data_IF_797886078633
#
_entry.id   IF_797886078633
#
_cell.length_a   1.000
_cell.length_b   1.000
_cell.length_c   1.000
_cell.angle_alpha   90.00
_cell.angle_beta   90.00
_cell.angle_gamma   90.00
#
_symmetry.space_group_name_H-M   'P 1'
#
loop_
_entity.id
_entity.type
_entity.pdbx_description
1 polymer ?
#
# COMPACT_ATOMS: atom_id res chain seq x y z
N UNK A 1 15.72 -18.10 5.90
CA UNK A 1 15.06 -18.34 7.04
C UNK A 1 14.84 -16.87 6.59
N UNK A 2 13.23 -16.99 6.83
CA UNK A 2 12.39 -15.80 7.00
C UNK A 2 13.11 -14.37 8.07
N UNK A 3 14.29 -13.71 7.15
CA UNK A 3 15.06 -12.72 8.56
C UNK A 3 14.39 -11.78 8.65
N UNK A 4 14.07 -10.86 7.70
CA UNK A 4 13.31 -9.35 7.79
C UNK A 4 11.99 -9.36 8.27
N UNK A 5 11.20 -11.04 8.27
CA UNK A 5 9.64 -10.50 8.99
C UNK A 5 10.31 -11.26 10.66
N UNK A 6 11.01 -11.57 11.20
CA UNK A 6 11.43 -11.81 12.50
C UNK A 6 12.50 -10.51 12.92
N UNK A 7 12.87 -9.66 11.84
CA UNK A 7 13.73 -8.28 12.62
C UNK A 7 12.79 -7.73 13.69
N UNK A 8 13.50 -6.97 14.11
CA UNK A 8 12.72 -6.18 15.13
C UNK A 8 12.15 -4.53 14.63
N UNK A 9 13.16 -4.21 13.64
CA UNK A 9 12.39 -3.60 12.56
C UNK A 9 11.33 -3.30 11.76
N UNK A 10 11.46 -4.55 11.10
CA UNK A 10 9.98 -5.47 10.61
C UNK A 10 9.17 -5.19 11.58
N UNK A 11 9.10 -5.80 12.92
CA UNK A 11 7.85 -5.67 13.94
C UNK A 11 7.76 -4.09 14.52
N UNK A 12 8.64 -3.73 14.84
CA UNK A 12 8.75 -1.84 14.50
C UNK A 12 7.50 -0.89 13.55
N UNK A 13 7.89 -1.39 12.31
CA UNK A 13 7.15 -1.12 11.14
C UNK A 13 5.32 -1.84 11.14
N UNK A 14 5.85 -2.85 11.13
CA UNK A 14 4.32 -3.26 11.66
C UNK A 14 3.57 -2.69 12.84
N UNK A 15 4.15 -2.43 13.31
CA UNK A 15 3.39 -1.75 14.59
C UNK A 15 3.16 -0.22 14.72
N UNK A 16 4.13 0.36 14.06
CA UNK A 16 3.30 2.06 14.05
C UNK A 16 2.48 2.07 12.51
N UNK A 17 2.75 1.02 11.87
CA UNK A 17 2.01 1.43 10.58
C UNK A 17 0.83 0.94 10.49
N UNK A 18 0.02 -0.38 11.42
CA UNK A 18 -1.00 -0.60 11.82
C UNK A 18 -1.71 0.29 13.19
N UNK A 19 -1.04 0.96 14.40
CA UNK A 19 -1.31 1.90 15.05
C UNK A 19 -2.23 3.22 14.15
N UNK A 20 -2.09 3.67 13.20
CA UNK A 20 -2.61 4.19 12.86
C UNK A 20 -4.00 3.82 12.24
N UNK A 21 -4.96 5.03 12.27
CA UNK A 21 -6.62 4.63 11.64
C UNK A 21 -6.35 5.52 11.18
N UNK A 22 -5.98 4.46 9.92
CA UNK A 22 -6.05 5.85 8.25
C UNK A 22 -7.63 5.16 8.05
N UNK A 23 -8.70 6.04 7.40
CA UNK A 23 -10.00 5.84 6.79
C UNK A 23 -9.82 5.56 4.76
N UNK A 24 -8.68 6.01 4.53
CA UNK A 24 -8.60 6.06 3.05
C UNK A 24 -7.43 5.28 2.64
N UNK A 25 -7.35 4.63 1.17
CA UNK A 25 -6.13 4.57 0.55
C UNK A 25 -4.62 5.81 0.91
N UNK A 26 -5.72 7.20 0.79
CA UNK A 26 -4.10 7.86 0.43
C UNK A 26 -4.02 8.03 1.80
N UNK A 27 -4.19 8.07 2.76
CA UNK A 27 -4.05 8.45 4.49
C UNK A 27 -3.20 7.14 5.19
N UNK A 28 -3.91 5.85 4.12
CA UNK A 28 -2.89 4.53 4.63
C UNK A 28 -1.11 4.59 3.68
N UNK A 29 -1.45 4.74 2.21
CA UNK A 29 0.10 5.31 2.09
C UNK A 29 0.64 6.62 2.58
N UNK A 30 0.47 8.24 3.15
CA UNK A 30 1.42 8.90 3.10
C UNK A 30 1.84 8.37 5.03
N UNK A 31 0.84 7.41 5.42
CA UNK A 31 1.48 6.69 6.96
C UNK A 31 2.48 5.62 6.50
N UNK A 32 2.60 4.74 5.51
CA UNK A 32 3.81 3.92 5.31
C UNK A 32 4.72 4.67 4.36
N UNK A 33 4.64 5.70 3.30
CA UNK A 33 5.73 6.70 3.20
C UNK A 33 6.39 6.89 4.42
N UNK A 34 5.77 7.28 5.39
CA UNK A 34 6.65 7.96 6.49
C UNK A 34 7.31 7.20 7.36
N UNK A 35 7.02 5.46 7.20
CA UNK A 35 7.82 4.79 8.02
C UNK A 35 8.39 3.40 7.77
N UNK A 36 8.51 3.44 5.93
CA UNK A 36 8.63 2.47 5.39
C UNK A 36 10.51 2.57 5.28
N UNK A 37 11.36 3.60 5.79
CA UNK A 37 12.74 3.64 5.65
C UNK A 37 13.04 2.78 6.88
N UNK A 38 12.09 2.42 8.09
CA UNK A 38 12.64 1.58 8.72
C UNK A 38 13.14 0.32 8.38
N UNK A 39 12.60 -0.15 7.23
CA UNK A 39 12.61 -1.77 6.58
C UNK A 39 13.72 -1.49 5.66
N UNK A 40 13.45 0.05 4.62
CA UNK A 40 13.83 0.20 3.33
C UNK A 40 15.39 -0.46 3.53
N UNK A 41 16.37 0.08 4.08
CA UNK A 41 17.81 -0.61 4.21
C UNK A 41 17.80 -2.08 4.31
N UNK A 42 17.30 -2.80 5.28
CA UNK A 42 17.07 -3.98 5.62
C UNK A 42 17.15 -4.95 4.60
N UNK A 43 16.32 -4.54 3.57
CA UNK A 43 15.72 -4.73 2.93
C UNK A 43 16.38 -4.43 0.83
N UNK A 44 17.18 -3.80 1.10
CA UNK A 44 17.83 -3.30 0.04
C UNK A 44 17.04 -2.15 -0.87
N UNK A 45 16.42 -1.52 -0.23
CA UNK A 45 15.03 -0.91 -1.60
C UNK A 45 15.42 0.37 -1.69
N UNK A 46 15.48 0.62 -3.39
CA UNK A 46 15.79 1.70 -3.86
C UNK A 46 14.61 2.56 -3.90
N UNK A 47 13.29 2.18 -4.28
CA UNK A 47 12.19 2.95 -4.67
C UNK A 47 11.02 1.67 -4.38
N UNK A 48 10.00 2.41 -3.76
CA UNK A 48 8.65 2.03 -3.67
C UNK A 48 7.37 2.54 -4.35
N UNK A 49 6.83 2.31 -4.92
CA UNK A 49 5.81 2.87 -6.17
C UNK A 49 4.53 2.27 -5.71
N UNK A 50 3.14 2.67 -5.85
CA UNK A 50 1.75 2.26 -5.91
C UNK A 50 1.27 2.51 -6.93
N UNK A 51 -0.24 2.14 -7.45
CA UNK A 51 -0.85 2.41 -8.78
C UNK A 51 -1.77 1.81 -8.30
N UNK A 52 -2.88 2.56 -7.74
CA UNK A 52 -4.43 2.37 -7.44
C UNK A 52 -5.35 2.39 -8.57
N UNK A 53 -5.95 1.44 -9.31
CA UNK A 53 -6.72 1.76 -10.00
C UNK A 53 -7.80 1.12 -9.69
N UNK A 54 -9.46 2.18 -9.45
CA UNK A 54 -10.96 1.63 -9.84
C UNK A 54 -11.20 1.87 -10.91
N UNK A 55 -12.24 0.63 -11.07
CA UNK A 55 -13.28 1.17 -12.22
C UNK A 55 -14.07 2.02 -12.24
N UNK A 56 -14.76 2.86 -13.00
CA UNK A 56 -16.07 3.72 -12.96
C UNK A 56 -17.41 3.49 -11.97
N UNK A 57 -17.92 4.40 -11.42
CA UNK A 57 -19.14 3.63 -10.97
C UNK A 57 -20.01 4.45 -11.16
N UNK A 58 -21.57 4.45 -10.88
CA UNK A 58 -22.46 5.66 -10.86
C UNK A 58 -21.87 6.26 -10.02
N UNK A 59 -21.65 6.19 -8.50
CA UNK A 59 -20.92 7.33 -7.82
C UNK A 59 -19.61 7.96 -8.37
N UNK A 60 -19.04 7.36 -9.00
CA UNK A 60 -17.95 7.83 -9.25
C UNK A 60 -17.78 7.25 -10.62
N UNK A 61 -18.20 8.37 -12.21
CA UNK A 61 -18.25 7.88 -13.53
C UNK A 61 -16.52 7.66 -14.21
N UNK A 62 -15.75 8.63 -13.40
CA UNK A 62 -14.72 8.53 -14.40
C UNK A 62 -13.68 7.39 -13.81
N UNK A 63 -14.07 6.67 -12.70
CA UNK A 63 -13.40 5.64 -11.80
C UNK A 63 -12.62 6.58 -10.88
N UNK A 64 -10.85 5.84 -11.05
CA UNK A 64 -10.59 6.51 -9.64
C UNK A 64 -9.05 5.88 -10.15
N UNK A 65 -7.71 6.87 -10.42
CA UNK A 65 -6.40 6.21 -10.81
C UNK A 65 -5.46 7.52 -9.78
N UNK A 66 -4.89 6.32 -8.91
CA UNK A 66 -3.76 7.07 -8.00
C UNK A 66 -2.66 5.97 -8.31
N UNK A 67 -1.71 7.22 -8.42
CA UNK A 67 -0.46 6.93 -8.61
C UNK A 67 0.79 7.81 -7.15
N UNK A 68 1.29 6.91 -6.76
CA UNK A 68 2.14 7.21 -5.17
C UNK A 68 3.72 6.74 -5.49
N UNK A 69 4.56 7.65 -5.05
CA UNK A 69 5.75 7.12 -4.70
C UNK A 69 5.72 7.15 -2.97
N UNK A 70 6.21 5.58 -2.44
CA UNK A 70 6.11 5.77 -1.08
C UNK A 70 7.01 5.55 -0.71
N UNK A 71 8.57 5.24 -1.32
CA UNK A 71 9.88 5.12 -0.95
C UNK A 71 10.83 5.56 -2.16
N UNK A 72 11.54 6.54 -1.49
CA UNK A 72 13.28 6.69 -2.57
C UNK A 72 14.30 6.77 -2.25
N UNK A 73 15.45 5.58 -1.98
CA UNK A 73 16.59 5.94 -1.43
C UNK A 73 17.63 7.06 -1.88
N UNK A 74 17.81 7.64 -1.03
CA UNK A 74 19.10 8.98 -1.75
C UNK A 74 20.40 8.46 -2.36
N UNK A 75 20.37 6.78 -2.32
CA UNK A 75 21.60 6.08 -3.34
C UNK A 75 21.55 5.90 -4.60
N UNK A 76 19.80 6.16 -4.92
CA UNK A 76 19.35 6.20 -6.34
C UNK A 76 18.77 4.40 -6.18
N UNK A 77 18.29 3.83 -7.44
CA UNK A 77 17.76 2.61 -7.32
C UNK A 77 17.70 2.13 -9.14
N UNK A 78 17.64 0.86 -8.57
CA UNK A 78 17.49 -0.50 -9.81
C UNK A 78 17.07 -0.09 -11.13
N UNK A 79 17.48 -0.16 -12.36
CA UNK A 79 16.18 -0.26 -13.54
C UNK A 79 15.15 -1.16 -13.38
N UNK A 80 15.66 -2.35 -12.82
CA UNK A 80 14.75 -3.37 -12.85
C UNK A 80 13.61 -3.40 -11.71
N UNK A 81 12.66 -3.40 -12.24
CA UNK A 81 11.39 -3.07 -11.54
C UNK A 81 11.44 -5.06 -10.83
N UNK A 82 10.69 -5.18 -10.04
CA UNK A 82 9.93 -6.20 -9.37
C UNK A 82 8.40 -5.84 -8.88
N UNK A 83 7.19 -5.81 -9.35
CA UNK A 83 6.38 -6.07 -9.46
C UNK A 83 5.04 -6.84 -9.31
N UNK A 84 4.14 -6.81 -8.31
CA UNK A 84 3.13 -7.48 -8.03
C UNK A 84 1.46 -6.68 -8.07
N UNK A 85 0.67 -7.54 -9.14
CA UNK A 85 -0.50 -6.56 -9.14
C UNK A 85 -1.67 -7.57 -8.41
N UNK A 86 -2.04 -7.04 -7.43
CA UNK A 86 -3.40 -7.57 -7.09
C UNK A 86 -5.22 -7.21 -7.37
N UNK A 87 -5.53 -8.04 -7.68
CA UNK A 87 -7.11 -7.60 -8.07
C UNK A 87 -7.76 -7.12 -6.85
N UNK A 88 -8.31 -6.05 -6.76
CA UNK A 88 -9.68 -5.82 -5.99
C UNK A 88 -11.21 -6.66 -5.89
N UNK A 89 -11.81 -6.55 -4.90
CA UNK A 89 -13.20 -7.20 -5.39
C UNK A 89 -14.33 -6.74 -6.47
N UNK A 90 -13.90 -5.50 -6.19
CA UNK A 90 -14.70 -4.38 -7.47
C UNK A 90 -14.03 -4.30 -8.75
N UNK A 91 -12.93 -4.93 -9.16
CA UNK A 91 -12.60 -5.44 -10.59
C UNK A 91 -11.21 -3.88 -10.55
N UNK A 92 -10.93 -3.93 -9.76
CA UNK A 92 -9.76 -2.52 -9.56
C UNK A 92 -8.64 -3.40 -9.47
N UNK A 93 -7.44 -2.55 -9.58
CA UNK A 93 -6.20 -3.04 -9.46
C UNK A 93 -5.47 -2.42 -8.74
N UNK A 94 -4.42 -3.09 -7.79
CA UNK A 94 -3.01 -2.36 -6.60
C UNK A 94 -2.02 -2.83 -7.03
N UNK A 95 -1.15 -2.42 -7.70
CA UNK A 95 0.06 -2.16 -8.52
C UNK A 95 1.19 -1.52 -7.58
N UNK A 96 2.10 -2.78 -6.77
CA UNK A 96 3.24 -2.42 -6.06
C UNK A 96 4.51 -2.77 -6.86
N UNK A 97 5.36 -1.52 -7.13
CA UNK A 97 6.76 -2.26 -7.84
C UNK A 97 7.80 -1.62 -7.30
N UNK A 98 8.63 -2.77 -7.09
CA UNK A 98 9.52 -2.62 -6.06
C UNK A 98 10.87 -2.16 -6.62
N UNK A 99 11.87 -1.05 -6.47
CA UNK A 99 13.35 -1.33 -7.33
C UNK A 99 14.02 -1.60 -6.48
N UNK A 100 15.65 -2.23 -6.69
CA UNK A 100 16.85 -2.20 -5.91
C UNK A 100 17.31 -1.03 -5.02
N UNK A 101 17.79 -1.16 -4.05
CA UNK A 101 19.18 0.15 -3.74
C UNK A 101 20.17 0.09 -4.34
N UNK A 102 20.37 0.93 -5.67
CA UNK A 102 21.41 0.56 -6.63
C UNK A 102 21.58 0.01 -7.79
N UNK A 103 22.54 -0.61 -8.85
CA UNK A 103 22.47 -1.63 -9.95
C UNK A 103 22.67 -2.76 -9.59
N UNK A 104 22.07 -3.57 -9.10
CA UNK A 104 21.80 -4.42 -8.04
C UNK A 104 20.65 -5.53 -8.68
N UNK A 105 20.93 -6.89 -8.47
CA UNK A 105 19.62 -7.30 -8.68
C UNK A 105 19.04 -8.00 -7.93
N UNK A 106 17.77 -8.31 -7.37
CA UNK A 106 17.17 -9.02 -6.24
C UNK A 106 17.83 -10.39 -6.14
N UNK A 107 17.40 -11.17 -4.96
CA UNK A 107 17.75 -12.54 -4.87
C UNK A 107 16.14 -13.33 -4.18
N UNK A 108 16.52 -14.76 -4.53
CA UNK A 108 15.41 -15.56 -4.67
C UNK A 108 14.78 -15.24 -3.20
N UNK A 109 15.57 -14.99 -2.19
CA UNK A 109 14.88 -14.79 -0.99
C UNK A 109 14.40 -13.27 0.17
N UNK A 110 14.88 -12.38 -1.10
CA UNK A 110 14.59 -11.43 -1.39
C UNK A 110 13.35 -10.85 -1.62
N UNK A 111 13.33 -11.56 -2.89
CA UNK A 111 12.05 -11.97 -3.84
C UNK A 111 10.63 -12.46 -2.97
N UNK A 112 11.37 -13.67 -1.85
CA UNK A 112 10.05 -13.85 -1.26
C UNK A 112 9.49 -12.68 -0.22
N UNK A 113 10.62 -12.33 0.62
CA UNK A 113 10.25 -11.56 1.63
C UNK A 113 9.57 -9.98 1.03
N UNK A 114 9.88 -9.71 -0.12
CA UNK A 114 8.67 -8.50 -1.22
C UNK A 114 7.47 -8.85 -1.35
N UNK A 115 7.13 -10.30 -1.60
CA UNK A 115 6.22 -10.74 -1.90
C UNK A 115 4.87 -10.97 -0.29
N UNK A 116 5.78 -11.03 1.02
CA UNK A 116 5.37 -10.13 1.71
C UNK A 116 4.68 -9.49 2.39
N UNK A 117 5.47 -8.37 2.03
CA UNK A 117 5.74 -7.11 1.76
C UNK A 117 4.67 -6.35 1.58
N UNK A 118 4.69 -7.43 0.12
CA UNK A 118 3.27 -6.50 -0.90
C UNK A 118 1.98 -6.93 -0.43
N UNK A 119 2.15 -8.32 -0.08
CA UNK A 119 0.22 -8.56 0.50
C UNK A 119 0.45 -8.06 2.15
N UNK A 120 1.52 -7.74 2.74
CA UNK A 120 1.08 -7.09 3.98
C UNK A 120 0.09 -5.24 3.18
N UNK A 121 1.37 -4.61 2.16
CA UNK A 121 0.69 -3.93 1.90
C UNK A 121 -0.71 -3.93 1.89
N UNK A 122 -1.24 -5.19 0.52
CA UNK A 122 -2.44 -4.66 -0.31
C UNK A 122 -3.49 -5.23 1.09
N UNK A 123 -3.43 -6.19 1.76
CA UNK A 123 -4.23 -5.94 3.38
C UNK A 123 -4.63 -4.52 3.75
N UNK A 124 -3.59 -3.82 4.15
CA UNK A 124 -3.94 -2.69 4.56
C UNK A 124 -4.36 -1.40 3.61
N UNK A 125 -3.99 -1.50 2.17
CA UNK A 125 -4.57 -0.76 1.09
C UNK A 125 -6.43 -1.63 1.50
N UNK A 126 -6.92 -2.56 1.36
CA UNK A 126 -7.50 -3.39 1.52
C UNK A 126 -8.44 -2.92 2.69
N UNK A 127 -8.52 -3.04 3.39
CA UNK A 127 -8.88 -2.39 4.89
C UNK A 127 -9.11 -1.06 4.99
N UNK A 128 -8.38 0.01 4.08
CA UNK A 128 -8.39 1.73 4.07
C UNK A 128 -9.63 1.55 3.43
N UNK A 129 -9.81 0.93 2.12
CA UNK A 129 -10.76 1.28 1.41
C UNK A 129 -11.86 0.67 1.59
N UNK A 130 -12.41 -0.41 2.02
CA UNK A 130 -13.36 -1.15 3.41
C UNK A 130 -13.62 -0.02 3.89
N UNK A 131 -12.76 0.28 5.18
CA UNK A 131 -13.17 1.85 6.06
C UNK A 131 -13.76 2.78 5.39
N UNK A 132 -13.12 3.66 4.20
CA UNK A 132 -13.65 4.22 3.23
C UNK A 132 -15.18 4.13 3.15
N UNK A 133 -15.51 2.72 2.17
CA UNK A 133 -16.73 2.69 2.06
C UNK A 133 -17.70 2.48 3.20
N UNK A 134 -17.32 2.31 4.28
CA UNK A 134 -18.55 1.80 4.96
C UNK A 134 -18.83 3.38 6.41
N UNK A 135 -17.79 4.35 6.26
CA UNK A 135 -17.92 5.61 6.24
C UNK A 135 -18.96 6.64 5.55
N UNK A 136 -19.04 6.33 3.86
CA UNK A 136 -19.63 6.85 3.02
C UNK A 136 -21.22 6.29 2.98
N UNK A 137 -21.23 5.18 3.17
CA UNK A 137 -22.81 4.55 3.37
C UNK A 137 -23.19 5.01 4.17
N UNK A 138 -22.49 5.18 5.50
CA UNK A 138 -23.06 5.23 7.04
C UNK A 138 -23.73 7.00 6.56
N UNK A 139 -22.81 7.80 6.04
CA UNK A 139 -23.22 9.10 6.06
C UNK A 139 -24.76 9.12 4.74
N UNK A 140 -24.65 8.07 3.93
CA UNK A 140 -25.76 8.20 2.90
C UNK A 140 -27.03 7.43 3.84
N UNK A 141 -27.08 6.36 4.63
CA UNK A 141 -28.40 5.66 5.79
C UNK A 141 -28.56 6.69 6.92
N UNK A 142 -27.71 7.50 6.86
CA UNK A 142 -27.85 8.68 8.02
C UNK A 142 -29.13 10.13 7.07
N UNK A 143 -28.37 10.32 5.86
CA UNK A 143 -29.39 11.42 5.29
C UNK A 143 -30.72 10.31 4.53
N UNK A 144 -30.85 9.36 4.62
CA UNK A 144 -32.01 8.44 4.19
C UNK A 144 -33.21 8.22 5.89
N UNK A 145 -32.27 8.05 6.63
CA UNK A 145 -33.05 7.50 7.74
C UNK A 145 -33.43 9.44 8.32
N UNK A 146 -32.99 10.49 8.89
CA UNK A 146 -33.44 11.86 8.97
C UNK A 146 -34.79 12.09 8.23
N UNK A 147 -35.74 12.44 9.55
CA UNK A 147 -36.85 12.77 9.27
C UNK A 147 -36.92 14.27 8.21
N UNK A 148 -37.91 14.87 7.34
CA UNK A 148 -37.68 15.39 6.45
C UNK A 148 -38.19 16.71 7.70
N UNK A 149 -37.80 17.92 7.98
CA UNK A 149 -38.38 19.05 8.53
C UNK A 149 -39.48 19.92 7.55
#
# INVERSE_FOLDING_TARGET
MMGMLTSDSFKEFVKVVVSDNYISIPQMEANLKKHIEIIAKEINLGQLSSIYIAPPTPQNPEGVKLFNILYYSPEGFGSEPYEKNYGTGEGGTITLTFNTCGDREWTDEELKELDMLSDFIYILSSKARLTSKVIEMSDVIAKLTSKPQ
#
